data_IF_250555728331
#
_entry.id   IF_250555728331
#
_cell.length_a   1.000
_cell.length_b   1.000
_cell.length_c   1.000
_cell.angle_alpha   90.00
_cell.angle_beta   90.00
_cell.angle_gamma   90.00
#
_symmetry.space_group_name_H-M   'P 1'
#
loop_
_entity.id
_entity.type
_entity.pdbx_description
1 polymer ?
#
# COMPACT_ATOMS: atom_id res chain seq x y z
N UNK A 1 4.05 22.40 -83.72
CA UNK A 1 5.34 22.88 -83.97
C UNK A 1 6.02 22.44 -82.99
N UNK A 2 6.52 21.47 -83.64
CA UNK A 2 8.65 20.68 -82.86
C UNK A 2 9.21 21.45 -82.25
N UNK A 3 9.45 20.94 -81.62
CA UNK A 3 10.62 19.69 -81.35
C UNK A 3 10.74 18.90 -80.11
N UNK A 4 10.88 17.76 -79.77
CA UNK A 4 12.07 16.60 -80.30
C UNK A 4 13.19 16.30 -79.41
N UNK A 5 13.57 14.78 -79.21
CA UNK A 5 14.89 14.69 -78.49
C UNK A 5 14.73 13.68 -77.20
N UNK A 6 15.27 13.08 -76.69
CA UNK A 6 16.11 11.39 -76.85
C UNK A 6 15.38 10.95 -76.19
N UNK A 7 16.07 9.53 -76.09
CA UNK A 7 15.88 8.22 -75.68
C UNK A 7 17.39 7.62 -75.22
N UNK A 8 18.10 7.42 -74.46
CA UNK A 8 19.16 6.57 -73.71
C UNK A 8 18.50 5.95 -73.00
N UNK A 9 18.82 4.26 -72.49
CA UNK A 9 18.54 3.64 -71.25
C UNK A 9 20.15 2.60 -71.26
N UNK A 10 19.98 2.05 -70.14
CA UNK A 10 21.38 1.28 -69.49
C UNK A 10 19.85 0.66 -68.19
N UNK A 11 19.78 -0.96 -68.31
CA UNK A 11 20.41 -1.74 -68.90
C UNK A 11 20.87 -2.50 -67.51
N UNK A 12 20.89 -2.85 -66.35
CA UNK A 12 21.17 -3.61 -65.54
C UNK A 12 20.09 -4.75 -64.59
N UNK A 13 20.50 -5.66 -64.81
CA UNK A 13 19.81 -7.21 -64.10
C UNK A 13 20.20 -6.68 -62.45
N UNK A 14 19.02 -7.38 -61.62
CA UNK A 14 19.48 -7.29 -60.19
C UNK A 14 18.38 -8.92 -60.11
N UNK A 15 19.51 -9.91 -59.61
CA UNK A 15 18.51 -11.41 -59.49
C UNK A 15 17.58 -11.55 -58.05
N UNK A 16 16.87 -11.94 -58.20
CA UNK A 16 16.03 -12.54 -56.95
C UNK A 16 16.61 -13.46 -56.05
N UNK A 17 17.08 -12.91 -54.81
CA UNK A 17 17.61 -13.42 -53.43
C UNK A 17 16.27 -13.24 -52.42
N UNK A 18 16.47 -14.71 -51.88
CA UNK A 18 14.92 -14.57 -50.83
C UNK A 18 15.12 -13.66 -49.18
N UNK A 19 14.35 -12.87 -49.18
CA UNK A 19 14.42 -11.83 -47.67
C UNK A 19 13.78 -13.10 -46.66
N UNK A 20 14.52 -13.64 -45.61
CA UNK A 20 13.79 -14.42 -44.50
C UNK A 20 14.22 -13.16 -43.47
N UNK A 21 13.19 -12.92 -42.70
CA UNK A 21 13.31 -12.31 -41.12
C UNK A 21 14.21 -11.38 -40.65
N UNK A 22 12.99 -9.94 -40.26
CA UNK A 22 13.33 -9.48 -38.61
C UNK A 22 11.96 -8.90 -38.67
N UNK A 23 11.30 -9.23 -37.44
CA UNK A 23 10.33 -8.44 -37.23
C UNK A 23 10.68 -7.12 -36.53
N UNK A 24 10.12 -6.09 -37.27
CA UNK A 24 9.62 -5.00 -36.69
C UNK A 24 8.69 -4.53 -35.64
N UNK A 25 9.20 -4.51 -34.59
CA UNK A 25 8.89 -4.14 -33.13
C UNK A 25 9.58 -3.91 -32.50
N UNK A 26 9.80 -2.55 -32.51
CA UNK A 26 10.86 -1.37 -31.71
C UNK A 26 10.96 -0.29 -32.31
N UNK A 27 10.63 0.70 -31.31
CA UNK A 27 10.32 2.03 -30.78
C UNK A 27 9.07 2.75 -31.26
N UNK A 28 8.47 2.78 -30.08
CA UNK A 28 7.40 3.58 -28.89
C UNK A 28 7.98 3.26 -27.72
N UNK A 29 8.77 3.31 -27.12
CA UNK A 29 8.88 3.33 -25.59
C UNK A 29 10.26 4.11 -25.43
N UNK A 30 10.10 5.40 -25.44
CA UNK A 30 10.85 6.53 -24.78
C UNK A 30 10.79 8.15 -25.21
N UNK A 31 9.74 8.55 -24.13
CA UNK A 31 9.52 9.61 -24.00
C UNK A 31 8.71 9.92 -22.43
N UNK A 32 9.19 9.43 -21.75
CA UNK A 32 8.18 10.34 -20.61
C UNK A 32 9.38 9.59 -19.07
N UNK A 33 10.39 9.44 -18.88
CA UNK A 33 11.11 9.52 -17.82
C UNK A 33 11.41 10.83 -17.38
N UNK A 34 10.31 11.14 -16.63
CA UNK A 34 10.27 12.10 -15.31
C UNK A 34 11.34 11.43 -14.41
N UNK A 35 12.33 12.37 -14.51
CA UNK A 35 13.31 11.98 -13.21
C UNK A 35 12.48 11.72 -11.94
N UNK A 36 12.57 10.38 -11.46
CA UNK A 36 12.22 10.49 -10.04
C UNK A 36 12.98 10.95 -9.38
N UNK A 37 12.20 11.61 -8.59
CA UNK A 37 13.03 12.67 -7.15
C UNK A 37 13.24 11.09 -5.92
N UNK A 38 13.98 10.70 -5.84
CA UNK A 38 14.41 10.33 -4.61
C UNK A 38 13.20 10.35 -3.76
N UNK A 39 12.68 8.59 -2.58
CA UNK A 39 11.71 9.06 -1.97
C UNK A 39 12.57 10.48 -1.01
N UNK A 40 11.76 11.16 -0.52
CA UNK A 40 12.03 12.22 0.58
C UNK A 40 11.45 11.35 1.87
N UNK A 41 12.82 11.04 1.79
CA UNK A 41 12.70 10.27 3.74
C UNK A 41 11.81 11.11 4.35
N UNK A 42 10.44 10.98 5.33
CA UNK A 42 10.00 11.42 6.39
C UNK A 42 11.13 12.42 7.28
N UNK A 43 11.30 13.80 7.09
CA UNK A 43 11.58 14.81 8.01
C UNK A 43 10.73 15.02 9.02
N UNK A 44 10.87 14.29 10.51
CA UNK A 44 9.97 14.15 11.48
C UNK A 44 8.74 15.05 11.39
N UNK A 45 7.85 14.37 11.79
CA UNK A 45 6.34 15.55 11.43
C UNK A 45 6.06 16.53 12.68
N UNK A 46 5.39 17.61 11.77
CA UNK A 46 5.41 18.66 13.34
C UNK A 46 5.03 18.06 14.41
N UNK A 47 5.38 18.71 15.46
CA UNK A 47 4.43 18.28 16.92
C UNK A 47 4.05 19.43 17.64
N UNK A 48 3.37 19.38 18.67
CA UNK A 48 2.79 20.34 19.57
C UNK A 48 3.68 21.05 20.14
N UNK A 49 5.09 21.12 19.71
CA UNK A 49 6.01 21.59 20.76
C UNK A 49 6.03 22.96 20.50
N UNK A 50 5.90 24.10 21.56
CA UNK A 50 6.38 25.14 21.64
C UNK A 50 4.41 25.97 21.54
N UNK A 51 3.49 24.53 20.75
CA UNK A 51 2.58 25.48 20.60
C UNK A 51 1.35 25.98 21.98
N UNK A 52 1.99 25.98 22.92
CA UNK A 52 1.22 26.31 24.30
C UNK A 52 2.43 26.95 25.27
N UNK A 53 2.15 28.61 25.90
CA UNK A 53 2.87 29.04 26.46
C UNK A 53 2.04 29.50 27.53
N UNK A 54 2.30 29.26 29.02
CA UNK A 54 1.53 29.68 30.45
C UNK A 54 2.47 31.00 30.41
N UNK A 55 1.10 31.98 31.22
CA UNK A 55 1.31 33.38 31.06
C UNK A 55 1.60 34.10 32.40
N UNK A 56 1.93 35.26 32.89
CA UNK A 56 1.93 35.70 34.52
C UNK A 56 0.53 35.23 34.76
N UNK A 57 -0.17 34.84 36.07
CA UNK A 57 1.00 35.00 36.98
C UNK A 57 1.90 33.61 36.89
N UNK A 58 1.66 32.60 36.18
CA UNK A 58 1.95 31.30 36.34
C UNK A 58 3.52 31.24 36.42
N UNK A 59 3.64 31.83 35.02
CA UNK A 59 5.32 32.63 34.76
C UNK A 59 5.51 33.89 35.05
N UNK A 60 7.30 33.98 34.79
CA UNK A 60 7.54 35.08 34.92
C UNK A 60 7.13 35.88 33.47
N UNK A 61 6.92 37.26 33.67
CA UNK A 61 6.70 38.22 32.54
C UNK A 61 8.30 37.84 31.27
N UNK A 62 7.93 38.19 30.54
CA UNK A 62 9.25 38.71 29.35
C UNK A 62 9.31 37.65 27.97
N UNK A 63 7.67 36.56 28.08
CA UNK A 63 8.02 36.04 26.39
C UNK A 63 6.98 36.45 25.20
N UNK A 64 7.82 36.93 24.42
CA UNK A 64 7.05 37.60 22.93
C UNK A 64 5.84 36.67 22.44
N UNK A 65 4.92 36.99 22.42
CA UNK A 65 3.64 36.45 21.49
C UNK A 65 3.41 36.95 20.26
N UNK A 66 3.51 36.08 19.08
CA UNK A 66 3.31 36.09 18.21
C UNK A 66 2.60 35.40 16.98
N UNK A 67 2.24 35.46 16.60
CA UNK A 67 1.37 34.11 15.57
C UNK A 67 0.67 33.27 16.73
N UNK A 68 -0.29 34.05 17.08
CA UNK A 68 -1.55 33.63 18.50
C UNK A 68 -3.02 32.90 17.74
N UNK A 69 -2.88 31.66 17.89
CA UNK A 69 -4.68 31.38 17.57
C UNK A 69 -5.58 31.46 18.61
N UNK A 70 -6.73 32.64 18.48
CA UNK A 70 -7.51 32.55 19.37
C UNK A 70 -9.16 31.97 19.23
N UNK A 71 -9.16 31.57 17.94
CA UNK A 71 -10.36 30.59 17.47
C UNK A 71 -10.68 29.22 18.11
N UNK A 72 -9.34 28.84 19.02
CA UNK A 72 -9.12 27.62 19.56
C UNK A 72 -10.69 27.43 20.63
N UNK A 73 -11.32 28.62 20.81
CA UNK A 73 -12.22 29.21 22.48
C UNK A 73 -12.90 28.17 22.44
N UNK A 74 -13.72 27.45 21.42
CA UNK A 74 -15.24 26.80 21.75
C UNK A 74 -14.38 24.95 21.64
N UNK A 75 -12.95 24.45 21.77
CA UNK A 75 -12.37 23.27 21.02
C UNK A 75 -11.30 23.15 22.63
N UNK A 76 -10.44 24.27 23.17
CA UNK A 76 -10.19 23.91 23.87
C UNK A 76 -10.44 23.56 25.71
N UNK A 77 -10.38 22.72 26.00
CA UNK A 77 -10.58 22.22 27.88
C UNK A 77 -9.28 22.16 28.56
N UNK A 78 -9.43 22.82 29.57
CA UNK A 78 -8.54 23.10 30.61
C UNK A 78 -8.58 22.71 31.95
N UNK A 79 -8.19 20.96 32.15
CA UNK A 79 -8.13 20.52 33.46
C UNK A 79 -7.18 20.66 34.13
N UNK A 80 -7.77 20.56 35.82
CA UNK A 80 -6.90 20.92 36.74
C UNK A 80 -7.22 19.21 37.40
N UNK A 81 -6.24 18.73 37.93
CA UNK A 81 -5.61 17.77 38.55
C UNK A 81 -5.02 17.63 39.51
N UNK A 82 -5.00 17.17 40.59
CA UNK A 82 -4.40 16.76 42.02
C UNK A 82 -3.17 16.44 41.42
N UNK A 83 -2.22 15.87 42.84
CA UNK A 83 -1.05 14.81 42.50
C UNK A 83 -1.09 13.76 42.37
N UNK A 84 -2.56 13.18 42.63
CA UNK A 84 -2.89 11.67 42.31
C UNK A 84 -3.27 11.74 40.98
N UNK A 85 -3.55 12.66 40.37
CA UNK A 85 -4.26 12.76 39.28
C UNK A 85 -6.07 12.30 39.15
N UNK A 86 -6.27 13.15 40.50
CA UNK A 86 -7.67 13.07 40.58
C UNK A 86 -8.10 13.97 40.00
N UNK A 87 -9.44 14.42 38.98
CA UNK A 87 -10.20 15.41 38.09
C UNK A 87 -10.58 16.77 39.56
N UNK A 88 -9.74 17.88 39.81
CA UNK A 88 -10.17 18.96 40.44
C UNK A 88 -11.35 19.66 39.52
N UNK A 89 -11.36 20.35 38.40
CA UNK A 89 -11.80 21.06 37.52
C UNK A 89 -11.61 20.95 36.46
N UNK A 90 -12.69 21.53 35.40
CA UNK A 90 -12.43 21.49 34.17
C UNK A 90 -13.35 23.00 33.84
N UNK A 91 -12.40 23.52 33.18
CA UNK A 91 -12.67 24.84 32.33
C UNK A 91 -12.98 24.46 30.62
N UNK A 92 -13.95 25.17 30.31
CA UNK A 92 -14.48 24.86 28.90
C UNK A 92 -15.43 26.19 28.24
N UNK A 93 -15.40 26.85 27.35
CA UNK A 93 -15.90 28.06 26.48
C UNK A 93 -17.76 28.03 27.18
N UNK A 94 -18.03 26.70 27.21
CA UNK A 94 -19.56 26.67 27.36
C UNK A 94 -19.87 26.83 28.94
N UNK A 95 -18.44 26.38 29.91
CA UNK A 95 -18.84 26.52 31.29
C UNK A 95 -19.19 28.21 31.80
N UNK A 96 -19.92 27.91 32.91
CA UNK A 96 -20.75 29.36 33.72
C UNK A 96 -19.78 29.37 34.73
N UNK A 97 -19.83 30.96 35.04
CA UNK A 97 -19.30 32.13 36.08
C UNK A 97 -17.68 31.56 36.04
N UNK A 98 -17.41 30.79 37.10
CA UNK A 98 -15.82 30.48 37.37
C UNK A 98 -15.44 29.45 36.71
N UNK A 99 -16.00 28.46 35.92
CA UNK A 99 -15.76 27.45 35.34
C UNK A 99 -15.51 27.87 33.55
N UNK A 100 -16.15 28.93 33.76
CA UNK A 100 -15.90 29.63 31.93
C UNK A 100 -14.18 29.30 31.40
N UNK A 101 -14.10 29.32 30.34
CA UNK A 101 -12.69 29.47 29.69
C UNK A 101 -13.36 31.11 28.65
N UNK A 102 -12.48 31.87 28.66
CA UNK A 102 -12.70 33.60 28.40
C UNK A 102 -11.30 33.63 27.46
N UNK A 103 -11.61 34.67 26.72
CA UNK A 103 -10.63 34.92 25.24
C UNK A 103 -10.64 36.33 25.68
N UNK A 104 -9.28 36.90 25.74
CA UNK A 104 -9.15 38.31 25.54
C UNK A 104 -7.69 38.74 25.00
N UNK A 105 -7.77 39.46 24.11
CA UNK A 105 -6.29 39.97 23.32
C UNK A 105 -5.43 38.96 22.90
N UNK A 106 -6.37 37.90 22.76
CA UNK A 106 -5.93 36.24 21.80
C UNK A 106 -4.53 35.91 22.49
N UNK A 107 -5.31 35.65 23.92
CA UNK A 107 -4.59 35.20 26.10
C UNK A 107 -6.17 34.68 25.77
N UNK A 108 -5.67 32.82 26.59
CA UNK A 108 -6.85 32.49 27.04
C UNK A 108 -6.65 32.64 28.85
N UNK A 109 -7.77 32.69 29.59
CA UNK A 109 -7.77 32.75 30.63
C UNK A 109 -9.19 32.26 31.73
N UNK A 110 -8.42 31.79 32.45
CA UNK A 110 -9.86 30.64 33.37
C UNK A 110 -9.25 30.78 35.00
N UNK A 111 -10.02 30.94 36.09
CA UNK A 111 -9.94 31.33 37.24
C UNK A 111 -9.87 29.89 38.10
N UNK A 112 -8.57 29.90 38.08
CA UNK A 112 -8.21 28.32 39.39
C UNK A 112 -8.18 28.73 40.95
N UNK A 113 -8.85 27.63 41.58
CA UNK A 113 -9.40 28.06 42.69
C UNK A 113 -8.59 26.59 43.89
N UNK A 114 -8.22 26.96 45.01
CA UNK A 114 -7.52 25.84 46.05
C UNK A 114 -6.68 25.14 45.52
N UNK A 115 -5.66 25.60 44.53
CA UNK A 115 -4.86 24.25 43.34
C UNK A 115 -3.62 24.66 44.69
N UNK A 116 -3.11 23.44 45.09
CA UNK A 116 -2.23 23.02 46.07
C UNK A 116 -0.75 22.44 45.07
N UNK A 117 0.37 22.48 45.94
CA UNK A 117 1.25 22.44 45.00
C UNK A 117 1.99 21.14 44.30
N UNK A 118 2.43 21.02 43.11
CA UNK A 118 1.87 19.61 42.52
C UNK A 118 0.79 18.94 42.21
N UNK A 119 -0.25 20.43 42.20
CA UNK A 119 -1.65 20.11 41.28
C UNK A 119 -0.45 20.12 39.83
N UNK A 120 -1.84 19.81 38.41
CA UNK A 120 -1.61 19.61 37.24
C UNK A 120 -2.37 20.34 36.39
N UNK A 121 -2.26 21.72 36.18
CA UNK A 121 -2.63 22.31 34.60
C UNK A 121 -2.76 21.56 33.15
N UNK A 122 -3.46 21.02 32.84
CA UNK A 122 -3.64 20.35 31.67
C UNK A 122 -4.67 20.84 30.87
N UNK A 123 -3.57 21.76 29.66
CA UNK A 123 -4.64 22.42 28.43
C UNK A 123 -4.84 21.43 26.94
N UNK A 124 -5.79 21.35 26.85
CA UNK A 124 -6.07 20.01 25.70
C UNK A 124 -6.98 21.17 24.23
N UNK A 125 -6.60 20.36 23.44
CA UNK A 125 -7.93 20.39 22.39
C UNK A 125 -8.67 18.84 22.50
N UNK A 126 -10.29 19.06 22.65
CA UNK A 126 -11.55 18.32 22.74
C UNK A 126 -10.95 17.39 21.82
N UNK A 127 -11.21 15.89 22.45
CA UNK A 127 -11.24 14.48 21.34
C UNK A 127 -12.66 14.69 20.83
N UNK A 128 -12.98 13.62 19.70
CA UNK A 128 -14.08 13.96 18.74
C UNK A 128 -14.52 11.95 18.44
N UNK A 129 -15.43 12.06 18.72
CA UNK A 129 -16.00 10.51 17.98
C UNK A 129 -17.15 10.95 17.34
N UNK A 130 -16.89 10.10 16.16
CA UNK A 130 -17.90 10.44 14.77
C UNK A 130 -17.81 9.02 14.41
N UNK A 131 -19.10 8.36 14.20
CA UNK A 131 -19.09 6.63 13.60
C UNK A 131 -17.55 5.97 14.06
N UNK A 132 -17.62 5.45 13.34
CA UNK A 132 -15.52 4.69 13.63
C UNK A 132 -14.81 5.77 13.54
N UNK A 133 -14.59 6.65 13.49
CA UNK A 133 -13.37 7.63 13.61
C UNK A 133 -14.22 8.25 15.41
N UNK A 134 -12.77 7.49 16.19
CA UNK A 134 -12.27 8.25 17.63
C UNK A 134 -11.05 8.94 17.44
N UNK A 135 -10.96 10.32 17.85
CA UNK A 135 -9.56 10.74 17.92
C UNK A 135 -9.66 11.06 19.61
N UNK A 136 -8.46 10.92 20.22
CA UNK A 136 -8.28 12.05 21.87
C UNK A 136 -8.36 12.94 21.80
N UNK A 137 -8.24 13.44 23.19
CA UNK A 137 -8.23 14.99 23.31
C UNK A 137 -6.37 14.92 23.07
N UNK A 138 -6.14 16.39 22.65
CA UNK A 138 -4.87 16.69 22.45
C UNK A 138 -4.16 17.51 23.15
N UNK A 139 -3.26 16.97 23.98
CA UNK A 139 -2.75 17.78 24.92
C UNK A 139 -1.53 18.62 24.28
N UNK A 140 -1.73 19.47 24.65
CA UNK A 140 -0.47 20.75 24.31
C UNK A 140 0.04 20.98 24.99
N UNK A 141 0.10 21.19 26.78
CA UNK A 141 0.60 20.99 27.70
C UNK A 141 0.40 21.13 28.58
N UNK A 142 0.96 20.69 29.93
CA UNK A 142 1.31 20.60 31.21
C UNK A 142 1.77 21.76 32.02
N UNK A 143 1.39 22.48 33.19
CA UNK A 143 1.99 22.89 33.94
C UNK A 143 1.62 22.59 35.26
N UNK A 144 2.76 21.89 35.87
CA UNK A 144 3.19 21.84 37.50
C UNK A 144 3.06 22.83 38.26
N UNK A 145 1.67 23.27 39.29
CA UNK A 145 1.77 24.25 40.26
C UNK A 145 3.04 24.16 41.41
N UNK A 146 4.24 25.54 41.09
CA UNK A 146 5.06 24.94 42.09
C UNK A 146 4.77 25.73 43.43
N UNK A 147 3.83 26.22 44.06
CA UNK A 147 3.50 26.96 44.95
C UNK A 147 1.64 26.53 45.38
N UNK A 148 1.15 26.21 46.42
CA UNK A 148 -0.11 26.21 46.71
C UNK A 148 -0.75 27.61 46.36
N UNK A 149 -2.18 27.67 46.00
CA UNK A 149 -3.11 29.32 45.53
C UNK A 149 -3.80 28.98 46.73
N UNK A 150 -3.85 29.08 47.71
CA UNK A 150 -5.25 28.82 48.37
C UNK A 150 -6.41 29.50 48.58
N UNK A 151 -6.35 30.48 47.25
CA UNK A 151 -7.70 31.46 47.14
C UNK A 151 -7.57 31.48 45.45
N UNK A 152 -8.04 32.43 44.87
CA UNK A 152 -7.94 32.43 43.44
C UNK A 152 -6.85 32.97 42.53
N UNK A 153 -6.13 31.95 41.65
CA UNK A 153 -5.37 32.56 40.95
C UNK A 153 -5.74 32.63 39.60
N UNK A 154 -5.27 33.65 38.38
CA UNK A 154 -5.56 33.60 37.55
C UNK A 154 -4.83 32.18 36.64
N UNK A 155 -5.35 31.82 35.57
CA UNK A 155 -4.32 30.69 34.44
C UNK A 155 -4.76 31.36 33.47
N UNK A 156 -3.66 32.09 32.80
CA UNK A 156 -3.08 32.37 31.36
C UNK A 156 -2.20 31.87 30.88
N UNK A 157 -3.01 31.68 29.52
CA UNK A 157 -2.02 31.39 28.61
C UNK A 157 -2.63 31.12 27.24
N UNK A 158 -1.61 31.30 26.08
CA UNK A 158 -1.68 31.52 24.74
C UNK A 158 -0.94 30.66 24.05
N UNK A 159 -1.50 30.26 23.09
CA UNK A 159 -1.51 29.40 21.87
C UNK A 159 -1.15 29.83 20.70
N UNK A 160 0.11 29.21 19.92
CA UNK A 160 0.79 30.01 18.77
C UNK A 160 -0.43 28.81 17.50
N UNK A 161 -0.21 29.44 16.32
CA UNK A 161 -0.71 29.10 15.08
C UNK A 161 0.35 27.93 15.17
N UNK A 162 0.17 26.40 14.95
CA UNK A 162 0.70 25.18 15.03
C UNK A 162 -0.19 24.50 14.32
N UNK A 163 0.76 23.95 12.88
CA UNK A 163 -0.13 22.86 12.17
C UNK A 163 -0.64 21.92 12.85
N UNK A 164 -0.09 20.86 13.90
CA UNK A 164 -1.23 19.86 14.81
C UNK A 164 -2.15 21.00 14.80
N UNK A 165 -2.26 21.73 15.84
CA UNK A 165 -3.70 22.48 16.73
C UNK A 165 -4.25 22.83 15.86
N UNK A 166 -4.15 23.03 14.43
CA UNK A 166 -4.64 24.10 13.47
C UNK A 166 -5.49 22.78 12.29
N UNK A 167 -4.75 21.42 12.31
CA UNK A 167 -5.73 20.54 11.63
C UNK A 167 -6.36 19.93 12.49
N UNK A 168 -6.10 19.49 13.91
CA UNK A 168 -6.95 19.01 14.68
C UNK A 168 -8.42 20.39 15.08
N UNK A 169 -8.02 21.22 14.62
CA UNK A 169 -9.09 22.33 15.05
C UNK A 169 -10.16 22.59 13.60
N UNK A 170 -9.76 22.64 12.42
CA UNK A 170 -10.34 22.46 11.55
C UNK A 170 -11.02 20.71 11.95
N UNK A 171 -10.49 19.62 11.86
CA UNK A 171 -11.26 18.61 11.70
C UNK A 171 -12.67 18.72 12.86
N UNK A 172 -12.16 19.14 14.14
CA UNK A 172 -13.26 19.64 14.39
C UNK A 172 -14.40 20.63 14.15
N UNK A 173 -14.17 20.98 13.64
CA UNK A 173 -14.77 21.76 12.93
C UNK A 173 -15.77 20.79 11.54
N UNK A 174 -15.06 19.97 11.57
CA UNK A 174 -15.76 18.66 9.75
C UNK A 174 -15.24 19.43 8.87
N UNK A 175 -14.57 20.15 8.77
CA UNK A 175 -13.87 20.38 7.85
C UNK A 175 -13.47 19.06 7.02
N UNK A 176 -13.07 19.21 5.58
CA UNK A 176 -12.93 17.60 4.80
C UNK A 176 -11.16 17.68 4.66
N UNK A 177 -10.91 17.00 4.56
CA UNK A 177 -9.04 16.41 4.42
C UNK A 177 -8.62 17.74 3.07
N UNK A 178 -9.36 17.64 2.18
CA UNK A 178 -8.81 18.68 1.15
C UNK A 178 -8.88 20.31 1.68
N UNK A 179 -9.97 20.39 2.52
CA UNK A 179 -9.86 22.60 3.00
C UNK A 179 -8.64 22.50 3.96
N UNK A 180 -8.22 21.06 4.58
CA UNK A 180 -7.10 21.16 5.82
C UNK A 180 -5.78 20.92 5.38
N UNK A 181 -5.62 20.50 4.65
CA UNK A 181 -4.23 20.57 2.93
C UNK A 181 -4.60 21.60 2.88
N UNK A 182 -5.20 22.42 1.77
CA UNK A 182 -4.47 23.65 1.43
C UNK A 182 -4.74 24.66 3.00
N UNK A 183 -5.40 24.83 3.98
CA UNK A 183 -4.64 25.41 4.71
C UNK A 183 -3.10 24.93 5.62
N UNK A 184 -3.09 23.66 5.80
CA UNK A 184 -1.63 23.50 5.60
C UNK A 184 -0.60 24.02 4.71
N UNK A 185 -0.81 23.56 3.35
CA UNK A 185 -0.13 24.36 2.66
C UNK A 185 -0.14 25.56 2.36
N UNK A 186 -1.16 26.95 2.55
CA UNK A 186 -0.94 28.18 2.69
C UNK A 186 -0.55 28.97 3.80
N UNK A 187 -0.99 28.02 5.35
CA UNK A 187 -0.61 29.06 5.67
C UNK A 187 1.09 28.65 6.41
N UNK A 188 1.23 26.91 6.44
CA UNK A 188 2.57 26.69 7.03
C UNK A 188 3.52 25.71 5.83
N UNK A 189 3.11 26.31 4.71
CA UNK A 189 4.20 25.60 4.02
C UNK A 189 4.55 24.89 3.80
N UNK A 190 3.71 23.27 4.21
CA UNK A 190 4.31 21.88 4.45
C UNK A 190 4.02 21.35 2.86
N UNK A 191 4.64 20.71 2.86
CA UNK A 191 4.51 19.54 1.82
C UNK A 191 3.90 18.63 2.08
N UNK A 192 3.55 18.32 0.56
CA UNK A 192 2.38 17.10 0.08
C UNK A 192 2.43 15.49 1.68
N UNK A 193 3.61 15.02 1.72
CA UNK A 193 4.04 14.29 2.82
C UNK A 193 4.09 14.73 3.98
N UNK A 194 4.22 15.68 4.24
CA UNK A 194 3.99 16.30 5.78
C UNK A 194 2.54 16.56 6.08
N UNK A 195 2.13 17.27 5.17
CA UNK A 195 0.43 17.44 5.24
C UNK A 195 -0.60 16.04 5.33
N UNK A 196 -0.05 15.54 4.45
CA UNK A 196 -0.82 13.93 4.30
C UNK A 196 -0.51 13.13 5.59
N UNK A 197 0.85 13.28 6.24
CA UNK A 197 0.72 12.64 7.75
C UNK A 197 0.01 13.35 8.68
N UNK A 198 -0.03 14.42 8.90
CA UNK A 198 -0.83 15.04 9.68
C UNK A 198 -2.72 14.94 9.27
N UNK A 199 -2.73 14.94 8.45
CA UNK A 199 -4.09 14.37 7.94
C UNK A 199 -4.90 12.57 9.01
N UNK A 200 -3.59 11.85 8.59
CA UNK A 200 -3.38 10.43 8.91
C UNK A 200 -3.96 10.58 10.41
N UNK A 201 -3.00 11.98 10.97
CA UNK A 201 -3.45 11.78 12.72
C UNK A 201 -4.54 11.81 12.72
N UNK A 202 -5.52 12.69 11.89
CA UNK A 202 -6.33 13.18 12.11
C UNK A 202 -7.69 12.13 11.41
N UNK A 203 -7.36 10.75 11.68
CA UNK A 203 -7.64 9.62 10.87
C UNK A 203 -8.57 9.85 9.48
N UNK A 204 -8.47 10.55 8.97
CA UNK A 204 -8.73 10.64 7.36
C UNK A 204 -8.60 9.36 6.88
N UNK A 205 -9.03 8.84 6.07
CA UNK A 205 -9.31 8.02 5.30
C UNK A 205 -8.14 8.23 3.89
N UNK A 206 -8.18 6.79 2.95
CA UNK A 206 -7.13 7.21 2.17
C UNK A 206 -7.27 7.40 0.93
N UNK A 207 -8.71 7.57 0.96
CA UNK A 207 -9.46 8.56 -0.44
C UNK A 207 -9.45 9.88 -0.03
N UNK A 208 -9.74 10.38 1.33
CA UNK A 208 -9.64 11.53 1.67
C UNK A 208 -8.24 12.05 1.76
N UNK A 209 -7.79 11.45 2.12
CA UNK A 209 -6.19 12.32 1.74
C UNK A 209 -5.99 12.17 0.48
N UNK A 210 -5.78 11.10 -0.12
CA UNK A 210 -5.70 10.85 -1.93
C UNK A 210 -5.85 12.15 -2.87
N UNK A 211 -7.54 12.55 -2.35
CA UNK A 211 -7.88 13.46 -3.14
C UNK A 211 -7.26 15.53 -2.47
N UNK A 212 -7.29 15.13 -1.50
CA UNK A 212 -5.74 16.03 -0.85
C UNK A 212 -5.31 16.44 -1.49
N UNK A 213 -4.25 15.47 -1.66
CA UNK A 213 -2.67 15.01 -2.14
C UNK A 213 -3.04 15.39 -3.93
N UNK A 214 -4.43 14.76 -4.44
CA UNK A 214 -4.34 15.46 -5.82
C UNK A 214 -4.81 16.67 -5.77
N UNK A 215 -5.82 17.70 -4.90
CA UNK A 215 -6.17 18.64 -5.55
C UNK A 215 -5.24 19.97 -5.11
N UNK A 216 -4.63 19.31 -3.92
CA UNK A 216 -4.16 20.61 -3.30
C UNK A 216 -2.14 20.74 -3.68
N UNK A 217 -1.67 19.10 -3.87
CA UNK A 217 -0.26 19.23 -4.17
C UNK A 217 -0.19 18.73 -5.26
N UNK A 218 -1.13 18.56 -6.31
CA UNK A 218 -1.29 18.06 -7.61
C UNK A 218 -0.22 16.96 -7.35
N UNK A 219 -0.42 15.71 -6.97
CA UNK A 219 0.46 14.45 -6.83
C UNK A 219 -0.25 13.98 -7.85
N UNK A 220 0.34 13.09 -8.73
CA UNK A 220 0.15 11.47 -9.34
C UNK A 220 -0.85 10.48 -8.57
N UNK A 221 -1.23 9.99 -9.55
CA UNK A 221 -1.52 8.60 -8.89
C UNK A 221 -0.32 7.59 -7.90
N UNK A 222 0.37 7.62 -9.35
CA UNK A 222 2.20 6.80 -8.15
C UNK A 222 2.29 7.47 -6.70
N UNK A 223 2.72 8.50 -7.03
CA UNK A 223 3.05 9.67 -5.62
C UNK A 223 2.08 9.55 -4.86
N UNK A 224 1.06 10.02 -4.92
CA UNK A 224 -0.09 9.39 -4.06
C UNK A 224 0.33 8.13 -2.95
N UNK A 225 -0.20 6.69 -3.91
CA UNK A 225 0.09 5.61 -3.22
C UNK A 225 0.89 5.33 -2.64
N UNK A 226 2.52 6.11 -3.12
CA UNK A 226 3.75 6.01 -2.23
C UNK A 226 3.68 6.85 -1.09
N UNK A 227 2.93 7.99 -0.79
CA UNK A 227 2.91 8.80 0.17
C UNK A 227 2.01 7.98 1.62
N UNK A 228 0.75 7.53 0.69
CA UNK A 228 0.10 6.79 1.78
C UNK A 228 0.18 5.24 2.45
N UNK A 229 1.26 4.89 1.26
CA UNK A 229 2.34 3.13 1.96
C UNK A 229 3.37 3.95 2.54
N UNK A 230 4.03 5.38 3.22
CA UNK A 230 4.69 5.33 3.45
C UNK A 230 4.22 5.89 5.11
N UNK A 231 2.61 6.52 4.98
CA UNK A 231 2.23 6.51 5.66
C UNK A 231 1.28 5.49 7.16
N UNK A 232 1.44 4.00 6.05
CA UNK A 232 1.14 2.68 6.63
C UNK A 232 -0.42 2.82 6.62
N UNK A 233 -0.93 3.72 5.28
CA UNK A 233 -2.45 2.59 4.72
C UNK A 233 -2.31 1.54 4.46
N UNK A 234 -3.13 0.51 4.46
CA UNK A 234 -2.80 -0.89 4.08
C UNK A 234 -3.41 -0.58 2.10
N UNK A 235 -2.62 -2.18 1.71
CA UNK A 235 -2.62 -2.34 -0.19
C UNK A 235 -4.26 -1.36 -0.14
N UNK A 236 -5.14 -2.29 0.59
CA UNK A 236 -6.79 -1.93 0.14
C UNK A 236 -7.01 -0.39 0.33
N UNK A 237 -6.11 0.00 1.17
CA UNK A 237 -6.87 1.50 1.47
C UNK A 237 -6.09 2.48 0.23
N UNK A 238 -4.94 2.15 0.05
CA UNK A 238 -4.24 2.52 -0.87
C UNK A 238 -5.11 2.67 -2.57
N UNK A 239 -5.67 1.29 -2.79
CA UNK A 239 -6.44 0.70 -4.17
C UNK A 239 -7.53 1.93 -4.11
N UNK A 240 -8.19 1.81 -2.68
CA UNK A 240 -9.26 2.26 -2.73
C UNK A 240 -8.91 4.08 -3.08
N UNK A 241 -8.55 4.54 -2.61
CA UNK A 241 -7.58 5.88 -3.32
C UNK A 241 -7.47 5.56 -4.68
N UNK A 242 -6.69 4.88 -5.28
CA UNK A 242 -6.15 5.07 -6.50
C UNK A 242 -7.57 4.61 -7.50
N UNK A 243 -8.78 4.15 -7.23
CA UNK A 243 -9.85 4.05 -7.56
C UNK A 243 -10.98 5.14 -7.68
N UNK A 244 -11.02 5.82 -6.18
CA UNK A 244 -12.19 6.63 -6.43
C UNK A 244 -11.25 8.11 -6.31
N UNK A 245 -10.38 8.77 -6.08
CA UNK A 245 -9.77 9.94 -6.78
C UNK A 245 -9.15 10.39 -8.17
N UNK A 246 -8.48 8.59 -8.60
CA UNK A 246 -8.06 8.71 -9.87
C UNK A 246 -8.64 7.99 -11.18
N UNK A 247 -9.42 7.45 -10.32
CA UNK A 247 -10.18 6.30 -11.72
C UNK A 247 -9.24 5.18 -12.38
N UNK A 248 -8.66 5.05 -11.58
CA UNK A 248 -7.36 3.89 -11.99
C UNK A 248 -8.28 1.99 -12.25
N UNK A 249 -8.11 1.81 -13.52
CA UNK A 249 -8.65 0.58 -13.12
C UNK A 249 -7.60 -0.62 -12.02
N UNK A 250 -7.78 -1.84 -12.66
CA UNK A 250 -7.67 -2.82 -11.68
C UNK A 250 -5.90 -3.52 -11.89
N UNK A 251 -6.16 -3.19 -13.60
CA UNK A 251 -4.54 -3.57 -13.70
C UNK A 251 -3.94 -2.08 -13.88
N UNK A 252 -4.05 -1.10 -13.84
CA UNK A 252 -3.13 -0.17 -13.51
C UNK A 252 -2.68 0.50 -12.04
N UNK A 253 -3.78 0.05 -11.28
CA UNK A 253 -3.69 -0.37 -9.70
C UNK A 253 -2.48 -1.12 -9.09
N UNK A 254 -2.78 -2.93 -9.95
CA UNK A 254 -1.71 -3.70 -9.70
C UNK A 254 -0.41 -3.09 -10.16
N UNK A 255 -0.11 -2.38 -10.96
CA UNK A 255 1.11 -2.20 -11.36
C UNK A 255 1.64 -0.61 -11.00
N UNK A 256 0.70 0.11 -10.25
CA UNK A 256 1.39 1.18 -9.37
C UNK A 256 1.40 0.38 -8.02
N UNK A 257 0.96 -0.61 -7.51
CA UNK A 257 1.12 -1.45 -6.30
C UNK A 257 2.64 -1.98 -6.07
N UNK A 258 2.29 -2.99 -7.29
CA UNK A 258 3.85 -3.56 -7.73
C UNK A 258 5.31 -2.75 -7.87
N UNK A 259 4.85 -1.21 -8.39
CA UNK A 259 6.12 -0.45 -8.38
C UNK A 259 6.86 0.20 -7.06
N UNK A 260 5.59 0.36 -6.23
CA UNK A 260 6.17 0.93 -4.80
C UNK A 260 6.15 0.14 -3.51
N UNK A 261 6.13 -1.17 -4.29
CA UNK A 261 6.78 -2.56 -3.82
C UNK A 261 6.24 -3.37 -2.57
N UNK A 262 4.67 -3.19 -2.99
CA UNK A 262 3.76 -4.12 -2.47
C UNK A 262 4.24 -5.52 -2.68
N UNK A 263 3.52 -6.73 -2.29
CA UNK A 263 3.33 -8.04 -2.25
C UNK A 263 2.71 -8.38 -3.29
N UNK A 264 2.83 -9.52 -3.91
CA UNK A 264 1.19 -10.23 -4.40
C UNK A 264 0.15 -9.93 -3.63
N UNK A 265 0.62 -10.81 -2.22
CA UNK A 265 -0.54 -11.12 -1.34
C UNK A 265 -1.22 -9.87 -1.32
N UNK A 266 -0.72 -8.95 -1.27
CA UNK A 266 -1.00 -7.58 -1.10
C UNK A 266 -2.42 -6.59 -1.87
N UNK A 267 -1.62 -6.95 -3.03
CA UNK A 267 -1.55 -6.44 -4.41
C UNK A 267 -3.26 -7.54 -4.65
N UNK A 268 -3.09 -8.94 -4.70
CA UNK A 268 -4.22 -9.61 -4.76
C UNK A 268 -5.60 -9.20 -3.94
N UNK A 269 -5.30 -9.28 -2.48
CA UNK A 269 -6.30 -9.05 -1.77
C UNK A 269 -6.72 -7.41 -2.10
N UNK A 270 -5.99 -6.40 -2.36
CA UNK A 270 -6.53 -5.29 -2.94
C UNK A 270 -6.96 -5.35 -4.29
N UNK A 271 -7.34 -6.31 -5.51
CA UNK A 271 -7.87 -7.13 -6.80
C UNK A 271 -9.47 -7.48 -5.94
N UNK A 272 -9.31 -8.14 -5.35
CA UNK A 272 -10.37 -8.85 -4.50
C UNK A 272 -11.12 -7.70 -3.60
N UNK A 273 -10.73 -7.23 -2.75
CA UNK A 273 -11.53 -6.68 -2.15
C UNK A 273 -11.94 -5.09 -2.67
N UNK A 274 -11.56 -4.44 -3.24
CA UNK A 274 -11.56 -2.91 -3.76
C UNK A 274 -11.84 -3.17 -5.14
N UNK A 275 -11.62 -3.91 -6.21
CA UNK A 275 -12.04 -4.34 -7.93
C UNK A 275 -13.20 -5.56 -7.54
N UNK A 276 -13.11 -6.02 -7.03
CA UNK A 276 -14.04 -7.72 -6.79
C UNK A 276 -13.61 -8.73 -7.85
N UNK A 277 -12.84 -8.82 -7.98
CA UNK A 277 -11.92 -9.44 -9.20
C UNK A 277 -11.91 -10.78 -8.74
N UNK A 278 -12.40 -11.99 -9.50
CA UNK A 278 -12.28 -13.12 -9.32
C UNK A 278 -10.80 -13.57 -9.12
N UNK A 279 -10.64 -15.05 -8.73
CA UNK A 279 -9.52 -15.67 -9.02
C UNK A 279 -8.54 -15.70 -10.16
N UNK A 280 -9.30 -15.84 -11.57
CA UNK A 280 -8.47 -16.01 -12.68
C UNK A 280 -8.25 -14.92 -12.94
N UNK A 281 -9.00 -13.86 -13.20
CA UNK A 281 -8.78 -12.35 -13.52
C UNK A 281 -7.67 -11.92 -12.39
N UNK A 282 -7.50 -11.90 -11.17
CA UNK A 282 -6.31 -11.50 -10.47
C UNK A 282 -4.99 -11.94 -10.96
N UNK A 283 -5.23 -13.30 -10.78
CA UNK A 283 -4.10 -13.90 -11.27
C UNK A 283 -3.28 -14.00 -12.57
N UNK A 284 -4.71 -13.50 -13.63
CA UNK A 284 -3.55 -12.55 -14.83
C UNK A 284 -3.06 -11.48 -14.82
N UNK A 285 -3.90 -10.72 -14.02
CA UNK A 285 -3.68 -9.38 -13.34
C UNK A 285 -1.92 -8.98 -13.04
N UNK A 286 -1.69 -10.14 -11.82
CA UNK A 286 -1.00 -10.15 -10.69
C UNK A 286 0.51 -10.41 -12.23
N UNK A 287 0.66 -11.72 -12.84
CA UNK A 287 1.49 -11.47 -14.28
C UNK A 287 1.58 -10.55 -14.81
N UNK A 288 0.71 -9.94 -15.80
CA UNK A 288 0.77 -8.85 -16.47
C UNK A 288 1.44 -7.49 -15.34
N UNK A 289 1.31 -7.25 -13.97
CA UNK A 289 1.76 -6.65 -13.19
C UNK A 289 3.32 -7.44 -12.55
N UNK A 290 3.69 -8.61 -13.19
CA UNK A 290 5.01 -9.21 -12.87
C UNK A 290 5.38 -10.19 -12.06
N UNK A 291 4.46 -10.18 -11.62
CA UNK A 291 4.78 -11.06 -10.04
C UNK A 291 4.61 -12.59 -10.63
N UNK A 292 5.88 -13.04 -9.99
CA UNK A 292 6.23 -14.66 -10.52
C UNK A 292 4.74 -15.69 -9.91
N UNK A 293 4.67 -17.00 -11.20
CA UNK A 293 3.55 -17.62 -10.98
C UNK A 293 3.69 -18.39 -9.67
N UNK A 294 4.36 -18.38 -9.07
CA UNK A 294 4.68 -19.15 -7.45
C UNK A 294 4.14 -17.86 -6.60
N UNK A 295 4.29 -16.57 -6.18
CA UNK A 295 4.01 -15.88 -5.96
C UNK A 295 2.11 -15.48 -6.20
N UNK A 296 1.90 -15.47 -7.80
CA UNK A 296 0.62 -15.85 -8.12
C UNK A 296 -0.42 -16.86 -7.41
N UNK A 297 0.16 -18.11 -7.18
CA UNK A 297 -0.61 -19.31 -6.67
C UNK A 297 -0.23 -19.06 -5.30
N UNK A 298 0.62 -18.31 -4.50
CA UNK A 298 0.85 -18.54 -2.78
C UNK A 298 -0.91 -17.31 -3.05
N UNK A 299 -1.23 -16.08 -3.71
CA UNK A 299 -2.49 -15.48 -3.61
C UNK A 299 -3.69 -16.00 -3.26
N UNK A 300 -4.00 -17.31 -5.03
CA UNK A 300 -4.63 -18.34 -5.24
C UNK A 300 -4.76 -19.45 -4.19
N UNK A 301 -3.73 -19.75 -3.10
CA UNK A 301 -4.04 -20.54 -2.09
C UNK A 301 -4.63 -20.04 -1.25
N UNK A 302 -4.14 -18.37 -0.25
CA UNK A 302 -4.48 -17.71 0.51
C UNK A 302 -5.24 -16.83 0.59
N UNK A 303 -5.67 -15.98 -0.36
CA UNK A 303 -6.45 -14.83 -0.89
C UNK A 303 -7.60 -15.35 -1.20
N UNK A 304 -7.89 -16.55 -2.11
CA UNK A 304 -8.91 -16.96 -3.12
C UNK A 304 -9.32 -18.47 -2.04
N UNK A 305 -8.49 -19.04 -1.25
CA UNK A 305 -8.90 -20.56 -0.93
C UNK A 305 -8.73 -21.20 -1.97
N UNK A 306 -7.95 -21.11 -3.18
CA UNK A 306 -7.92 -22.39 -4.18
C UNK A 306 -7.39 -23.41 -3.56
N UNK A 307 -7.96 -24.83 -4.40
CA UNK A 307 -7.03 -25.79 -4.08
C UNK A 307 -5.74 -26.39 -5.19
N UNK A 308 -4.93 -27.26 -4.57
CA UNK A 308 -4.15 -27.55 -5.63
C UNK A 308 -4.58 -27.16 -7.43
N UNK A 309 -6.12 -28.25 -7.36
CA UNK A 309 -6.22 -28.59 -8.71
C UNK A 309 -6.64 -27.83 -8.94
N UNK A 310 -7.85 -26.49 -8.40
CA UNK A 310 -8.01 -25.09 -9.17
C UNK A 310 -7.28 -24.08 -8.96
N UNK A 311 -6.24 -24.18 -8.05
CA UNK A 311 -5.08 -22.67 -9.13
C UNK A 311 -4.29 -23.42 -10.33
N UNK A 312 -4.13 -24.79 -10.34
CA UNK A 312 -3.38 -25.79 -11.62
C UNK A 312 -4.26 -25.09 -12.38
N UNK A 313 -5.58 -25.63 -12.83
CA UNK A 313 -6.45 -25.42 -13.76
C UNK A 313 -5.82 -23.44 -14.29
N UNK A 314 -6.49 -22.79 -12.97
CA UNK A 314 -6.30 -21.46 -13.83
C UNK A 314 -4.90 -20.77 -14.06
N UNK A 315 -3.68 -21.35 -13.68
CA UNK A 315 -2.68 -21.17 -14.00
C UNK A 315 -2.68 -21.85 -15.07
N UNK A 316 -2.53 -22.91 -15.96
CA UNK A 316 -3.06 -23.57 -16.82
C UNK A 316 -4.27 -22.51 -18.15
N UNK A 317 -4.96 -22.14 -17.44
CA UNK A 317 -5.91 -21.01 -18.18
C UNK A 317 -5.57 -19.72 -18.80
N UNK A 318 -4.44 -19.78 -17.93
CA UNK A 318 -3.73 -17.89 -18.41
C UNK A 318 -2.42 -18.19 -18.66
N UNK A 319 -2.29 -19.39 -19.24
CA UNK A 319 -0.93 -19.57 -20.08
C UNK A 319 0.19 -20.35 -19.96
N UNK A 320 0.37 -20.40 -18.80
CA UNK A 320 1.38 -20.99 -17.98
C UNK A 320 1.92 -22.16 -18.53
N UNK A 321 3.33 -22.36 -18.78
CA UNK A 321 3.72 -23.57 -18.82
C UNK A 321 3.45 -25.05 -17.99
N UNK A 322 3.49 -26.35 -18.27
CA UNK A 322 3.39 -27.56 -17.06
C UNK A 322 4.78 -27.14 -15.90
N UNK A 323 5.59 -26.89 -16.32
CA UNK A 323 6.94 -26.55 -15.48
C UNK A 323 6.55 -25.49 -14.46
N UNK A 324 6.09 -24.52 -14.81
CA UNK A 324 5.33 -23.65 -14.14
C UNK A 324 4.56 -23.47 -13.42
N UNK A 325 3.59 -24.20 -13.60
CA UNK A 325 2.31 -24.54 -12.98
C UNK A 325 2.72 -25.92 -11.88
N UNK A 326 3.73 -26.39 -12.46
CA UNK A 326 4.29 -27.44 -11.24
C UNK A 326 5.29 -27.36 -10.22
N UNK A 327 5.87 -26.07 -10.51
CA UNK A 327 6.69 -25.21 -9.42
C UNK A 327 5.48 -24.47 -8.81
N UNK A 328 4.87 -23.87 -9.00
CA UNK A 328 3.84 -23.43 -7.84
C UNK A 328 2.88 -23.77 -7.15
N UNK A 329 2.66 -25.46 -7.70
CA UNK A 329 2.05 -26.50 -6.92
C UNK A 329 2.88 -26.99 -6.01
N UNK A 330 4.16 -27.26 -6.16
CA UNK A 330 5.62 -27.13 -5.41
C UNK A 330 5.65 -25.81 -4.41
N UNK A 331 5.70 -24.76 -4.73
CA UNK A 331 5.86 -23.63 -3.56
C UNK A 331 4.62 -23.53 -3.02
N UNK A 332 3.52 -23.47 -3.65
CA UNK A 332 2.44 -23.06 -2.63
C UNK A 332 1.58 -24.05 -1.75
N UNK A 333 1.98 -24.97 -2.49
CA UNK A 333 0.47 -26.10 -1.50
C UNK A 333 1.45 -27.23 -1.18
N UNK A 334 3.30 -27.21 -1.32
CA UNK A 334 3.89 -28.26 -0.57
C UNK A 334 3.79 -29.54 -1.59
N UNK A 335 3.24 -29.64 -3.36
CA UNK A 335 2.42 -31.07 -3.29
C UNK A 335 3.86 -32.00 -3.79
N UNK A 336 3.96 -33.13 -3.56
CA UNK A 336 4.64 -33.97 -3.78
C UNK A 336 4.56 -34.26 -5.63
N UNK A 337 5.55 -34.78 -6.43
CA UNK A 337 5.85 -34.93 -7.11
C UNK A 337 4.77 -36.01 -8.22
N UNK A 338 4.21 -36.92 -7.12
CA UNK A 338 3.48 -38.16 -7.68
C UNK A 338 1.86 -37.34 -7.99
N UNK A 339 1.46 -36.05 -6.29
CA UNK A 339 0.02 -35.12 -6.51
C UNK A 339 0.05 -34.47 -7.82
N UNK A 340 1.36 -33.87 -8.14
CA UNK A 340 1.54 -32.86 -9.17
C UNK A 340 1.27 -33.82 -10.69
N UNK A 341 1.80 -34.53 -10.67
CA UNK A 341 2.02 -35.29 -12.09
C UNK A 341 0.05 -35.85 -12.18
N UNK A 342 -0.39 -36.19 -11.17
CA UNK A 342 -2.01 -36.30 -10.73
C UNK A 342 -3.04 -35.36 -11.24
N UNK A 343 -2.44 -34.21 -10.94
CA UNK A 343 -3.43 -32.75 -11.16
C UNK A 343 -3.01 -32.62 -12.52
N UNK A 344 -1.66 -33.03 -12.92
CA UNK A 344 -1.12 -32.51 -14.74
C UNK A 344 -1.77 -33.39 -15.00
N UNK A 345 -2.01 -34.61 -15.36
CA UNK A 345 -2.93 -35.62 -15.84
C UNK A 345 -4.35 -34.94 -16.14
N UNK A 346 -4.85 -34.66 -15.01
CA UNK A 346 -6.29 -34.67 -14.96
C UNK A 346 -6.26 -33.15 -15.91
N UNK A 347 -5.61 -32.00 -16.31
CA UNK A 347 -5.37 -30.99 -16.66
C UNK A 347 -5.10 -31.38 -18.05
N UNK A 348 -4.75 -32.56 -18.42
CA UNK A 348 -5.17 -32.79 -19.85
C UNK A 348 -3.24 -33.04 -20.74
N UNK A 349 -2.56 -32.61 -19.51
CA UNK A 349 -0.68 -32.49 -20.01
C UNK A 349 -0.39 -33.66 -20.62
N UNK A 350 0.62 -33.68 -21.70
CA UNK A 350 0.91 -35.15 -21.92
C UNK A 350 2.00 -35.84 -21.62
N UNK A 351 1.94 -37.31 -21.84
CA UNK A 351 3.21 -38.00 -20.55
C UNK A 351 4.39 -37.86 -21.04
N UNK A 352 4.75 -36.94 -22.00
CA UNK A 352 6.10 -36.30 -21.80
C UNK A 352 6.67 -35.23 -21.40
N UNK A 353 5.14 -34.15 -21.43
CA UNK A 353 5.15 -32.91 -20.46
C UNK A 353 5.60 -33.04 -19.04
N UNK A 354 4.84 -34.18 -18.70
CA UNK A 354 4.49 -34.84 -17.31
C UNK A 354 5.75 -35.21 -16.59
N UNK A 355 6.37 -35.94 -17.48
CA UNK A 355 7.76 -37.05 -17.06
C UNK A 355 9.09 -35.31 -17.54
N UNK A 356 8.54 -34.72 -18.46
CA UNK A 356 10.13 -33.71 -18.36
C UNK A 356 10.14 -32.81 -17.15
N UNK A 357 8.24 -32.31 -16.92
CA UNK A 357 8.21 -31.62 -15.84
C UNK A 357 8.70 -32.27 -14.43
N UNK A 358 8.65 -33.82 -14.58
CA UNK A 358 8.58 -34.44 -12.91
C UNK A 358 10.59 -34.91 -12.82
N UNK A 359 10.93 -34.10 -13.50
CA UNK A 359 12.34 -34.33 -14.20
C UNK A 359 13.03 -33.23 -13.92
N UNK A 360 12.74 -31.83 -14.32
CA UNK A 360 13.24 -30.67 -13.92
C UNK A 360 13.10 -29.68 -13.00
N UNK A 361 11.37 -30.08 -12.57
CA UNK A 361 10.88 -29.25 -11.45
C UNK A 361 11.58 -30.14 -9.76
N UNK A 362 10.51 -31.68 -9.78
CA UNK A 362 10.85 -32.24 -8.67
C UNK A 362 11.83 -33.05 -8.73
N UNK A 363 13.14 -32.93 -9.83
CA UNK A 363 14.81 -33.69 -9.89
C UNK A 363 13.92 -35.17 -9.44
N UNK A 364 13.03 -35.87 -10.33
CA UNK A 364 12.89 -37.44 -10.26
C UNK A 364 13.80 -37.63 -11.33
N UNK A 365 14.18 -39.24 -10.97
CA UNK A 365 15.32 -39.81 -11.56
C UNK A 365 14.13 -40.62 -12.84
N UNK A 366 14.87 -40.90 -13.46
CA UNK A 366 14.48 -42.06 -14.14
C UNK A 366 13.66 -43.02 -13.84
N UNK A 367 13.87 -43.74 -12.60
CA UNK A 367 13.08 -44.77 -11.96
C UNK A 367 11.90 -44.16 -11.46
N UNK A 368 12.29 -43.21 -10.49
CA UNK A 368 10.77 -42.24 -10.19
C UNK A 368 9.90 -41.96 -11.25
N UNK A 369 10.34 -41.25 -12.00
CA UNK A 369 9.27 -40.98 -13.14
C UNK A 369 8.78 -42.12 -13.85
N UNK A 370 9.44 -43.08 -13.83
CA UNK A 370 8.71 -44.77 -14.39
C UNK A 370 7.84 -45.04 -13.61
N UNK A 371 8.23 -45.47 -12.21
CA UNK A 371 6.93 -45.53 -11.11
C UNK A 371 5.73 -44.02 -11.08
N UNK A 372 5.73 -43.33 -11.04
CA UNK A 372 4.97 -42.43 -11.11
C UNK A 372 3.70 -42.32 -12.15
N UNK A 373 4.66 -42.52 -13.38
CA UNK A 373 3.63 -42.55 -14.42
C UNK A 373 2.95 -44.35 -14.55
N UNK A 374 3.32 -45.05 -14.02
CA UNK A 374 2.85 -46.80 -13.91
C UNK A 374 1.39 -46.56 -12.59
N UNK A 375 1.15 -45.51 -12.23
CA UNK A 375 0.19 -45.46 -10.69
C UNK A 375 -0.52 -44.77 -11.45
N UNK A 376 0.33 -43.50 -12.33
CA UNK A 376 -1.24 -42.95 -13.37
C UNK A 376 -1.79 -43.69 -14.19
N UNK A 377 -1.41 -44.79 -14.72
CA UNK A 377 -1.95 -46.23 -15.44
C UNK A 377 -1.63 -45.69 -17.10
N UNK A 378 -0.15 -45.32 -17.39
CA UNK A 378 0.21 -45.47 -18.64
C UNK A 378 0.92 -46.66 -19.00
N UNK A 379 1.05 -47.13 -20.41
CA UNK A 379 1.45 -48.24 -20.33
C UNK A 379 2.83 -48.19 -20.81
N UNK A 380 3.05 -49.50 -20.46
CA UNK A 380 4.81 -49.98 -20.90
C UNK A 380 5.08 -49.32 -21.91
N UNK A 381 4.43 -48.99 -23.30
CA UNK A 381 4.92 -48.06 -24.21
C UNK A 381 5.14 -46.81 -24.19
N UNK A 382 4.07 -46.45 -23.75
CA UNK A 382 4.27 -44.82 -23.68
C UNK A 382 5.01 -44.57 -22.55
N UNK A 383 5.79 -45.49 -21.33
CA UNK A 383 6.64 -45.00 -20.91
C UNK A 383 8.06 -45.37 -21.10
N UNK A 384 8.07 -46.26 -21.83
CA UNK A 384 9.70 -46.48 -22.79
C UNK A 384 9.51 -45.09 -23.65
N UNK A 385 8.46 -44.62 -24.41
CA UNK A 385 8.41 -43.92 -25.20
C UNK A 385 9.50 -42.47 -24.40
N UNK A 386 8.64 -42.28 -23.70
CA UNK A 386 8.89 -41.31 -22.34
C UNK A 386 10.56 -41.31 -21.87
N UNK A 387 10.97 -42.99 -21.74
CA UNK A 387 12.23 -43.12 -20.83
C UNK A 387 13.54 -42.76 -22.16
N UNK A 388 13.15 -42.69 -23.29
CA UNK A 388 13.62 -42.51 -24.66
C UNK A 388 14.11 -41.52 -24.51
N UNK A 389 13.03 -40.19 -24.72
CA UNK A 389 13.13 -39.33 -25.58
C UNK A 389 13.27 -37.93 -23.99
N UNK A 390 13.09 -38.03 -23.09
CA UNK A 390 13.16 -37.12 -22.02
C UNK A 390 14.59 -37.61 -21.23
N UNK A 391 14.97 -38.62 -20.90
CA UNK A 391 15.95 -39.39 -20.15
C UNK A 391 17.06 -39.95 -21.32
N UNK A 392 16.89 -39.67 -22.72
CA UNK A 392 17.52 -40.37 -23.47
C UNK A 392 18.51 -41.67 -23.34
N UNK A 393 17.81 -42.51 -22.49
CA UNK A 393 18.04 -43.49 -22.70
C UNK A 393 18.85 -45.03 -23.22
N UNK A 394 19.66 -45.33 -22.93
CA UNK A 394 19.38 -47.40 -24.15
C UNK A 394 17.80 -47.68 -23.66
N UNK A 395 18.00 -48.88 -24.90
CA UNK A 395 16.60 -49.80 -24.78
C UNK A 395 17.07 -50.71 -23.86
N UNK A 396 17.96 -51.28 -23.08
CA UNK A 396 18.75 -51.98 -22.48
C UNK A 396 18.48 -51.24 -21.04
N UNK A 397 18.76 -50.34 -20.74
CA UNK A 397 18.52 -49.36 -19.49
C UNK A 397 17.13 -49.31 -18.91
N UNK A 398 16.04 -49.22 -20.15
CA UNK A 398 14.68 -48.54 -20.14
C UNK A 398 14.09 -50.18 -19.99
N UNK A 399 14.19 -51.03 -20.39
CA UNK A 399 13.80 -52.56 -20.05
C UNK A 399 14.15 -52.88 -18.54
N UNK A 400 15.29 -52.80 -18.07
CA UNK A 400 15.49 -52.36 -16.34
C UNK A 400 14.46 -51.71 -15.63
N UNK A 401 14.06 -50.88 -15.99
CA UNK A 401 13.64 -49.26 -15.30
C UNK A 401 12.15 -50.09 -15.58
N UNK A 402 11.74 -50.41 -16.62
CA UNK A 402 10.42 -50.71 -16.98
C UNK A 402 10.06 -51.97 -15.80
N UNK A 403 11.09 -52.93 -15.93
CA UNK A 403 10.81 -54.25 -15.14
C UNK A 403 10.56 -54.21 -13.60
N UNK A 404 11.48 -52.91 -13.20
CA UNK A 404 11.54 -52.37 -11.37
C UNK A 404 10.04 -51.92 -11.36
N UNK A 405 9.82 -51.34 -12.04
CA UNK A 405 8.59 -50.25 -11.73
C UNK A 405 7.12 -51.33 -11.87
N UNK A 406 7.66 -52.68 -12.43
CA UNK A 406 6.77 -53.75 -12.47
C UNK A 406 5.99 -53.94 -13.65
N UNK A 407 6.19 -52.99 -15.22
CA UNK A 407 5.36 -53.68 -16.28
C UNK A 407 5.74 -54.75 -17.03
N UNK A 408 5.10 -55.80 -17.22
CA UNK A 408 5.04 -57.00 -17.47
C UNK A 408 4.91 -57.38 -18.60
#
# INVERSE_FOLDING_TARGET
MTKGRRIIGFGGSLALAPLIFASVFSAIAATSATVMAAPVKMTSLPTTANALIFLAPLVKNGIVLQNLDSSLAPYLTVTVTNATGQLLETYTAQGSRSSQLMVSRAEYHVVGHGMAAGDDIIVSLNGMTKGTVNLPSLVLGTFVVAFPHPRSVAIQFAIRNNPVVRSRELRLEGDSATQVAAVLETEFGLSALNAAGLLAEQQYSAPHVGQALNAVYHESATQTASILTQLQYSADQVALALQSVYQEDAQETADILQQIGDTASQVGGALKNVYNEGAQATAAILQQATYTVDEVAGVLQSGFNQTAQETADILQQIGDTASQVAGALQAAYNESAQAAADIMQSLGYSVNTIASTLQSVYSQSAQDVSNILQSLGYSASQVTTVLSNVFSLSQQTIGGILKSAGYT
#
